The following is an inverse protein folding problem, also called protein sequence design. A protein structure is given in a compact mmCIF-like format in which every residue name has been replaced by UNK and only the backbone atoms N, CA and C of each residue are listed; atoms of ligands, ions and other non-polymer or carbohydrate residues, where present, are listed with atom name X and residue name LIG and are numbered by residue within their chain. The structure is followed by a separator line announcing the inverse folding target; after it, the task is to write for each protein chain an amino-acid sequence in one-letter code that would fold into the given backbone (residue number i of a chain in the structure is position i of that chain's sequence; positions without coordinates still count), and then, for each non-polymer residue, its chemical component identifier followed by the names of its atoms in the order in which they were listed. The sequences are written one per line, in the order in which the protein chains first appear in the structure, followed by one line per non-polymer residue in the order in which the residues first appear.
data_IF_971134708779
#
_entry.id   IF_971134708779
#
_cell.length_a   1.000
_cell.length_b   1.000
_cell.length_c   1.000
_cell.angle_alpha   90.00
_cell.angle_beta   90.00
_cell.angle_gamma   90.00
#
_symmetry.space_group_name_H-M   'P 1'
#
loop_
_entity.id
_entity.type
_entity.pdbx_description
1 polymer ?
#
# COMPACT_ATOMS: atom_id res chain seq x y z
N UNK A 1 10.90 16.78 -30.30
CA UNK A 1 10.29 16.06 -30.43
C UNK A 1 10.44 15.05 -28.47
N UNK A 2 9.27 15.42 -28.31
CA UNK A 2 9.63 14.79 -27.08
C UNK A 2 9.23 13.25 -27.02
N UNK A 3 9.95 11.98 -26.41
CA UNK A 3 9.73 10.82 -26.66
C UNK A 3 8.45 10.72 -25.82
N UNK A 4 7.44 9.93 -26.16
CA UNK A 4 6.62 9.21 -25.34
C UNK A 4 6.85 8.34 -24.44
N UNK A 5 7.43 8.52 -23.26
CA UNK A 5 7.90 7.62 -22.31
C UNK A 5 6.51 6.63 -22.04
N UNK A 6 6.74 5.52 -22.46
CA UNK A 6 5.75 4.53 -22.34
C UNK A 6 5.81 4.11 -20.72
N UNK A 7 5.17 4.73 -20.08
CA UNK A 7 4.90 4.34 -18.07
C UNK A 7 5.21 2.48 -18.37
N UNK A 8 6.29 2.05 -17.85
CA UNK A 8 6.33 0.90 -16.81
C UNK A 8 5.26 0.38 -16.19
N UNK A 9 3.80 -0.48 -16.87
CA UNK A 9 3.66 -1.32 -16.31
C UNK A 9 4.10 -2.08 -14.18
N UNK A 10 3.72 -1.74 -13.68
CA UNK A 10 3.83 -1.99 -12.16
C UNK A 10 3.17 -3.56 -11.50
N UNK A 11 1.91 -2.90 -11.85
CA UNK A 11 0.70 -3.80 -11.47
C UNK A 11 -0.51 -3.81 -12.73
N UNK A 12 -0.62 -4.97 -13.18
CA UNK A 12 -1.40 -5.78 -13.86
C UNK A 12 -2.83 -6.64 -13.31
N UNK A 13 -4.01 -6.15 -13.68
CA UNK A 13 -4.40 -7.39 -13.72
C UNK A 13 -5.87 -7.85 -14.35
N UNK A 14 -6.07 -9.17 -15.17
CA UNK A 14 -7.09 -9.34 -15.82
C UNK A 14 -7.53 -10.69 -15.64
N UNK A 15 -8.92 -10.20 -15.70
CA UNK A 15 -10.14 -11.07 -15.36
C UNK A 15 -10.06 -11.67 -13.63
N UNK A 16 -9.96 -11.07 -13.17
CA UNK A 16 -9.41 -11.58 -11.54
C UNK A 16 -10.90 -11.68 -11.06
N UNK A 17 -11.03 -12.79 -10.33
CA UNK A 17 -12.18 -13.54 -9.55
C UNK A 17 -11.56 -13.63 -8.39
N UNK A 18 -12.50 -13.35 -7.45
CA UNK A 18 -11.69 -14.07 -5.83
C UNK A 18 -13.12 -14.28 -5.11
N UNK A 19 -13.38 -15.67 -4.96
CA UNK A 19 -14.51 -16.17 -4.15
C UNK A 19 -13.79 -16.90 -2.70
N UNK A 20 -14.36 -16.54 -1.57
CA UNK A 20 -14.38 -16.75 -0.51
C UNK A 20 -15.40 -18.04 0.20
N UNK A 21 -15.09 -19.22 0.13
CA UNK A 21 -16.35 -20.23 1.11
C UNK A 21 -16.15 -19.93 2.56
N UNK A 22 -17.22 -19.39 2.85
CA UNK A 22 -17.86 -19.46 4.28
C UNK A 22 -18.93 -20.42 4.78
N UNK A 23 -18.53 -21.15 5.20
CA UNK A 23 -19.26 -22.53 5.43
C UNK A 23 -20.03 -22.89 3.95
N UNK A 24 -21.54 -22.91 4.15
CA UNK A 24 -22.01 -22.98 2.98
C UNK A 24 -22.55 -22.13 1.87
N UNK A 25 -21.38 -21.10 2.35
CA UNK A 25 -21.96 -19.89 1.84
C UNK A 25 -20.74 -18.99 1.04
N UNK A 26 -20.83 -19.05 -0.78
CA UNK A 26 -19.82 -18.28 -1.65
C UNK A 26 -19.89 -16.67 -1.52
N UNK A 27 -19.10 -16.45 -1.02
CA UNK A 27 -19.17 -14.80 -1.44
C UNK A 27 -17.79 -14.24 -2.76
N UNK A 28 -18.06 -14.14 -3.66
CA UNK A 28 -18.01 -13.60 -4.86
C UNK A 28 -17.60 -11.72 -4.70
N UNK A 29 -16.30 -11.86 -3.73
CA UNK A 29 -15.76 -10.91 -3.33
C UNK A 29 -15.36 -10.17 -4.81
N UNK A 30 -14.44 -10.46 -5.73
CA UNK A 30 -13.75 -9.91 -6.78
C UNK A 30 -14.94 -10.58 -8.02
N UNK A 31 -15.17 -10.33 -9.23
CA UNK A 31 -16.29 -10.71 -10.32
C UNK A 31 -15.58 -10.55 -11.64
N UNK A 32 -14.47 -10.39 -12.06
CA UNK A 32 -13.67 -10.07 -13.40
C UNK A 32 -13.27 -8.70 -13.23
N UNK A 33 -12.30 -8.30 -12.88
CA UNK A 33 -11.40 -7.20 -12.19
C UNK A 33 -10.35 -7.07 -13.35
N UNK A 34 -10.06 -5.90 -14.07
CA UNK A 34 -9.48 -5.84 -14.94
C UNK A 34 -9.06 -4.38 -14.52
N UNK A 35 -7.51 -4.19 -14.34
CA UNK A 35 -7.01 -2.59 -13.96
C UNK A 35 -5.19 -2.32 -14.18
N UNK A 36 -4.96 -1.48 -14.62
CA UNK A 36 -3.37 -1.23 -14.63
C UNK A 36 -2.81 -0.17 -13.76
N UNK A 37 -1.77 -0.71 -13.50
CA UNK A 37 -1.29 0.73 -12.51
C UNK A 37 0.30 1.12 -13.19
N UNK A 38 1.02 2.29 -13.32
CA UNK A 38 2.11 2.27 -13.74
C UNK A 38 2.96 2.98 -12.68
N UNK A 39 4.25 2.26 -12.95
CA UNK A 39 5.21 2.67 -11.93
C UNK A 39 5.45 4.52 -12.10
N UNK A 40 5.25 5.01 -10.93
CA UNK A 40 5.03 6.64 -10.32
C UNK A 40 3.70 6.81 -10.33
N UNK A 41 2.72 6.10 -10.42
CA UNK A 41 1.72 6.82 -10.64
C UNK A 41 0.87 6.71 -8.91
N UNK A 42 0.21 7.51 -8.67
CA UNK A 42 -0.69 8.00 -7.50
C UNK A 42 -2.00 7.48 -7.95
N UNK A 43 -2.78 6.75 -7.17
CA UNK A 43 -4.05 5.84 -7.69
C UNK A 43 -4.89 5.65 -6.16
N UNK A 44 -6.34 5.98 -6.44
CA UNK A 44 -6.94 5.55 -5.73
C UNK A 44 -7.78 5.02 -5.92
N UNK A 45 -8.15 3.37 -4.92
CA UNK A 45 -9.54 3.07 -5.09
C UNK A 45 -10.46 3.35 -4.25
N UNK A 46 -11.55 3.12 -5.18
CA UNK A 46 -12.75 3.74 -4.28
C UNK A 46 -14.02 2.51 -4.68
N UNK A 47 -14.82 2.80 -3.72
CA UNK A 47 -16.32 2.33 -3.66
C UNK A 47 -16.64 2.06 -1.83
N UNK A 48 -18.04 1.58 -1.83
CA UNK A 48 -18.97 1.03 -0.74
C UNK A 48 -17.98 0.23 0.27
N UNK A 49 -18.46 0.43 1.28
CA UNK A 49 -18.14 -1.25 1.87
C UNK A 49 -18.48 -2.23 1.49
N UNK A 50 -18.00 -3.35 1.52
CA UNK A 50 -18.18 -4.54 0.99
C UNK A 50 -17.93 -4.62 -0.45
N UNK A 51 -17.79 -3.54 -1.28
CA UNK A 51 -17.49 -3.65 -2.58
C UNK A 51 -15.90 -5.00 -3.27
N UNK A 52 -15.53 -4.98 -2.46
CA UNK A 52 -14.35 -5.75 -2.64
C UNK A 52 -12.93 -5.07 -2.63
N UNK A 53 -12.52 -4.24 -1.93
CA UNK A 53 -11.66 -3.15 -2.38
C UNK A 53 -10.44 -4.14 -1.26
N UNK A 54 -10.35 -3.85 -0.20
CA UNK A 54 -9.62 -4.64 0.81
C UNK A 54 -8.73 -6.02 -0.19
N UNK A 55 -10.18 -6.45 -0.41
CA UNK A 55 -9.87 -8.06 -1.38
C UNK A 55 -9.26 -7.87 -2.40
N UNK A 56 -9.05 -6.55 -3.89
CA UNK A 56 -8.28 -6.53 -4.66
C UNK A 56 -6.92 -6.00 -3.67
N UNK A 57 -6.57 -4.89 -2.76
CA UNK A 57 -5.60 -4.55 -2.21
C UNK A 57 -4.69 -6.03 -1.35
N UNK A 58 -5.80 -7.20 -1.05
CA UNK A 58 -4.98 -8.27 -0.41
C UNK A 58 -3.94 -8.89 -1.75
N UNK A 59 -4.98 -9.18 -3.29
CA UNK A 59 -4.15 -9.76 -3.78
C UNK A 59 -3.30 -8.59 -4.40
N UNK A 60 -3.61 -7.36 -4.86
CA UNK A 60 -2.00 -6.28 -5.11
C UNK A 60 -0.88 -6.42 -4.66
N UNK A 61 -1.10 -6.57 -2.86
CA UNK A 61 -0.11 -6.94 -1.90
C UNK A 61 0.40 -7.78 -1.52
N UNK A 62 0.06 -9.53 -2.44
CA UNK A 62 0.51 -10.41 -2.55
C UNK A 62 0.03 -10.95 -0.55
N UNK A 63 -0.74 -11.00 -0.17
CA UNK A 63 -1.10 -11.46 0.88
C UNK A 63 -2.73 -12.49 1.02
N UNK A 64 -2.71 -12.97 -0.72
CA UNK A 64 -3.60 -13.58 -1.12
C UNK A 64 -3.64 -13.68 -2.60
N UNK A 65 -4.43 -14.79 -3.16
CA UNK A 65 -4.34 -15.17 -4.44
C UNK A 65 -5.46 -15.04 -5.25
N UNK A 66 -6.06 -15.08 -6.86
CA UNK A 66 -7.06 -15.13 -7.29
C UNK A 66 -7.73 -16.61 -7.32
N UNK A 67 -9.22 -16.59 -7.08
CA UNK A 67 -9.55 -17.43 -7.48
C UNK A 67 -9.66 -18.13 -9.23
N UNK A 68 -9.69 -17.00 -9.81
CA UNK A 68 -8.90 -17.08 -11.00
C UNK A 68 -8.58 -15.77 -11.93
N UNK A 69 -8.41 -15.95 -12.67
CA UNK A 69 -7.34 -14.87 -13.67
C UNK A 69 -5.98 -14.75 -13.15
N UNK A 70 -5.39 -13.35 -13.17
CA UNK A 70 -4.17 -13.29 -13.30
C UNK A 70 -3.73 -11.78 -12.56
N UNK A 71 -2.79 -11.62 -11.48
CA UNK A 71 -2.70 -10.58 -11.26
C UNK A 71 -1.00 -10.32 -11.28
N UNK A 72 -0.56 -9.71 -12.31
CA UNK A 72 0.91 -9.18 -12.43
C UNK A 72 1.34 -8.06 -11.82
N UNK A 73 2.55 -8.38 -10.74
CA UNK A 73 3.75 -7.84 -10.11
C UNK A 73 4.90 -7.22 -10.91
N UNK A 74 5.29 -6.53 -11.43
CA UNK A 74 6.79 -5.71 -11.89
C UNK A 74 6.60 -7.13 -13.14
N UNK A 75 5.27 -8.15 -14.02
CA UNK A 75 5.55 -8.60 -15.33
C UNK A 75 5.65 -10.33 -14.35
N UNK A 76 5.87 -10.15 -13.06
CA UNK A 76 5.47 -11.82 -12.77
C UNK A 76 4.46 -11.93 -12.45
N UNK A 77 3.60 -13.25 -12.79
CA UNK A 77 1.93 -13.62 -11.81
C UNK A 77 1.95 -14.15 -10.71
N UNK A 78 1.57 -13.40 -9.97
CA UNK A 78 1.45 -13.98 -8.12
C UNK A 78 0.22 -15.13 -8.28
N UNK A 79 -0.30 -15.45 -9.19
CA UNK A 79 -1.17 -16.67 -8.97
C UNK A 79 -0.59 -17.64 -9.06
N UNK A 80 0.18 -17.95 -9.68
CA UNK A 80 1.44 -19.02 -9.83
C UNK A 80 2.01 -19.21 -8.83
N UNK A 81 2.67 -18.26 -7.63
CA UNK A 81 3.58 -18.05 -6.96
C UNK A 81 3.68 -19.13 -5.83
N UNK A 82 4.95 -19.67 -5.60
CA UNK A 82 4.68 -20.45 -3.80
C UNK A 82 4.69 -19.37 -3.04
N UNK A 83 4.20 -19.78 -1.80
CA UNK A 83 3.68 -18.88 -0.48
C UNK A 83 5.38 -18.68 -0.16
N UNK A 84 6.63 -18.85 -0.25
CA UNK A 84 7.86 -18.62 0.11
C UNK A 84 7.85 -17.13 -1.01
N UNK A 85 7.62 -17.30 -2.57
CA UNK A 85 8.07 -16.51 -3.57
C UNK A 85 7.14 -15.35 -3.48
N UNK A 86 5.38 -15.61 -2.84
CA UNK A 86 4.26 -14.55 -2.09
C UNK A 86 5.73 -13.57 -1.13
N UNK A 87 5.58 -14.58 0.46
CA UNK A 87 6.23 -13.86 0.67
C UNK A 87 7.51 -12.83 0.91
N UNK A 88 8.16 -13.03 -0.33
CA UNK A 88 9.52 -12.66 -0.89
C UNK A 88 8.82 -11.56 -1.42
N UNK A 89 8.01 -11.43 -2.74
CA UNK A 89 7.85 -10.43 -3.36
C UNK A 89 6.84 -9.53 -2.31
N UNK A 90 6.15 -9.76 -1.53
CA UNK A 90 5.36 -8.86 -0.38
C UNK A 90 7.17 -7.77 0.69
N UNK A 91 7.59 -8.65 1.19
CA UNK A 91 8.95 -8.09 2.02
C UNK A 91 9.72 -7.31 1.22
N UNK A 92 9.77 -7.28 -0.72
CA UNK A 92 10.80 -6.56 -1.01
C UNK A 92 10.12 -5.46 -1.98
N UNK A 93 8.97 -5.96 -2.85
CA UNK A 93 8.18 -4.75 -3.38
C UNK A 93 7.25 -4.40 -2.87
N UNK A 94 6.77 -4.44 -2.10
CA UNK A 94 5.33 -3.50 -1.12
C UNK A 94 5.93 -2.93 0.54
N UNK A 95 5.43 -1.59 0.25
CA UNK A 95 5.15 -1.60 1.66
C UNK A 95 3.99 -1.20 1.75
N UNK A 96 3.16 -1.51 3.04
CA UNK A 96 1.90 -1.54 3.91
C UNK A 96 1.89 -0.13 4.96
N UNK A 97 0.76 0.63 4.50
CA UNK A 97 0.36 1.61 5.41
C UNK A 97 -1.29 1.11 5.99
N UNK A 98 -1.28 1.22 7.16
CA UNK A 98 -2.89 0.59 7.64
C UNK A 98 -3.39 1.78 8.05
N UNK A 99 -4.83 2.15 8.45
CA UNK A 99 -5.55 2.19 8.88
C UNK A 99 -4.94 2.58 10.61
N UNK A 100 -4.86 1.64 10.81
CA UNK A 100 -4.40 1.09 12.56
C UNK A 100 -3.18 1.09 12.50
N UNK A 101 -2.60 1.43 12.16
CA UNK A 101 -0.83 1.82 12.19
C UNK A 101 -0.04 0.61 12.28
N UNK A 102 -0.48 -0.92 13.08
CA UNK A 102 -0.16 -1.92 13.17
C UNK A 102 1.29 -1.74 13.44
N UNK A 103 1.79 -0.76 14.36
CA UNK A 103 2.80 -0.61 15.00
C UNK A 103 3.31 -1.71 16.71
N UNK A 104 4.22 -2.41 16.85
CA UNK A 104 4.33 -2.95 17.92
C UNK A 104 4.49 -2.18 18.86
N UNK A 105 3.52 -2.69 20.14
CA UNK A 105 3.54 -1.77 20.77
C UNK A 105 4.77 -1.64 22.11
N UNK A 106 5.29 -2.66 22.13
CA UNK A 106 6.55 -2.46 23.11
C UNK A 106 7.85 -2.40 22.15
N UNK A 107 8.29 -2.04 21.16
CA UNK A 107 9.36 -1.82 20.11
C UNK A 107 9.55 -0.19 19.80
N UNK A 108 10.17 0.26 20.31
CA UNK A 108 10.76 1.39 19.75
C UNK A 108 10.27 2.24 18.33
N UNK A 109 10.38 3.69 17.75
CA UNK A 109 9.51 3.55 16.63
C UNK A 109 10.71 2.96 15.42
N UNK A 110 12.05 3.37 15.84
CA UNK A 110 13.07 2.98 15.07
C UNK A 110 12.99 1.53 14.64
N UNK A 111 12.60 0.56 16.20
CA UNK A 111 12.85 -0.79 16.00
C UNK A 111 11.35 -1.35 15.13
N UNK A 112 10.19 -0.29 15.07
CA UNK A 112 9.05 -0.77 14.55
C UNK A 112 9.42 -0.19 12.74
N UNK A 113 10.29 0.79 12.28
CA UNK A 113 10.95 0.60 11.10
C UNK A 113 11.56 -0.21 10.43
N UNK A 114 12.17 -0.76 11.62
CA UNK A 114 13.56 -1.75 10.72
C UNK A 114 12.65 -3.38 10.62
N UNK A 115 11.45 -3.22 10.72
CA UNK A 115 10.98 -4.52 11.03
C UNK A 115 10.97 -5.90 9.81
N UNK A 116 10.78 -4.84 8.56
CA UNK A 116 10.61 -5.21 7.35
C UNK A 116 11.83 -5.55 6.81
N UNK A 117 13.20 -4.94 7.65
CA UNK A 117 14.42 -5.26 6.52
C UNK A 117 15.30 -6.13 7.47
N UNK A 118 14.61 -7.00 8.86
CA UNK A 118 15.12 -7.99 9.49
C UNK A 118 15.29 -9.32 8.93
N UNK A 119 13.97 -9.23 8.06
CA UNK A 119 13.79 -10.09 6.80
C UNK A 119 14.87 -10.34 5.91
N UNK A 120 15.57 -9.38 5.60
CA UNK A 120 16.72 -9.24 4.65
C UNK A 120 17.99 -9.58 4.74
N UNK A 121 18.09 -10.31 5.62
CA UNK A 121 19.82 -10.43 6.28
C UNK A 121 20.24 -9.22 6.27
N UNK A 122 19.97 -8.23 6.48
CA UNK A 122 20.72 -6.45 6.61
C UNK A 122 21.70 -6.84 7.85
N UNK A 123 22.76 -6.42 8.21
CA UNK A 123 23.61 -6.16 9.41
C UNK A 123 22.78 -5.19 10.56
N UNK A 124 22.44 -5.34 11.69
CA UNK A 124 21.88 -4.99 12.48
C UNK A 124 22.52 -3.06 12.77
N UNK A 125 23.49 -3.03 12.82
CA UNK A 125 23.84 -1.49 12.27
C UNK A 125 23.54 -0.49 11.22
N UNK A 126 23.19 -1.55 10.26
CA UNK A 126 22.76 -0.80 8.96
C UNK A 126 21.48 -0.36 8.58
N UNK A 127 20.43 -1.58 9.60
CA UNK A 127 18.90 -1.25 10.01
C UNK A 127 18.84 0.03 10.51
N UNK A 128 19.54 0.04 11.75
CA UNK A 128 19.47 1.10 12.93
C UNK A 128 19.35 2.40 12.03
N UNK A 129 20.67 2.32 11.16
CA UNK A 129 21.26 3.32 10.50
C UNK A 129 19.96 4.07 9.78
N UNK A 130 19.52 3.38 8.41
CA UNK A 130 18.53 3.40 7.79
C UNK A 130 16.79 3.53 8.46
N UNK A 131 16.37 3.07 9.51
CA UNK A 131 15.49 2.98 9.96
C UNK A 131 15.71 4.57 10.86
N UNK A 132 16.11 4.99 11.25
CA UNK A 132 16.68 6.40 12.12
C UNK A 132 16.32 7.74 10.60
N UNK A 133 17.17 7.64 9.64
CA UNK A 133 17.30 8.07 8.53
C UNK A 133 15.63 8.45 7.90
N UNK A 134 14.64 7.05 7.60
CA UNK A 134 13.30 7.19 7.38
C UNK A 134 12.40 7.55 8.63
N UNK A 135 13.04 7.54 9.88
CA UNK A 135 11.99 8.55 10.82
C UNK A 135 12.22 10.39 10.60
N UNK A 136 14.10 10.51 10.54
CA UNK A 136 14.34 11.73 9.79
C UNK A 136 13.19 12.28 8.69
N UNK A 137 12.92 11.96 8.48
CA UNK A 137 12.46 11.73 6.41
C UNK A 137 10.89 12.00 6.70
N UNK A 138 10.30 11.64 7.84
CA UNK A 138 9.08 11.89 7.74
C UNK A 138 8.96 12.98 9.17
N UNK A 139 9.60 13.15 9.59
CA UNK A 139 9.83 14.50 10.75
C UNK A 139 9.74 13.86 12.01
N UNK A 140 9.89 12.86 12.27
CA UNK A 140 10.12 12.26 13.63
C UNK A 140 11.73 11.91 13.87
N UNK A 141 12.72 12.60 13.91
CA UNK A 141 14.09 12.37 14.43
C UNK A 141 14.34 12.33 15.68
N UNK A 142 13.19 13.30 16.20
CA UNK A 142 13.20 13.64 17.98
C UNK A 142 12.47 13.17 18.75
N UNK A 143 11.90 11.34 17.81
CA UNK A 143 10.75 10.54 18.69
C UNK A 143 11.85 9.19 18.49
N UNK A 144 12.62 8.88 17.82
CA UNK A 144 12.83 7.43 17.45
C UNK A 144 13.04 6.48 18.66
N UNK A 145 13.38 6.63 19.40
CA UNK A 145 13.55 5.84 20.70
C UNK A 145 11.94 5.56 21.56
N UNK A 146 10.88 6.47 21.35
CA UNK A 146 9.53 6.34 21.77
C UNK A 146 8.76 5.48 21.60
N UNK A 147 7.89 4.91 22.28
CA UNK A 147 6.81 3.35 21.91
C UNK A 147 5.80 4.10 21.21
N UNK A 148 4.86 3.59 20.79
CA UNK A 148 3.80 3.88 20.10
C UNK A 148 3.08 4.68 21.31
N UNK A 149 2.83 4.14 22.24
CA UNK A 149 1.94 4.11 23.27
C UNK A 149 2.19 6.15 23.43
N UNK A 150 3.30 6.55 23.21
CA UNK A 150 3.89 7.91 23.95
C UNK A 150 4.02 9.03 22.81
N UNK A 151 3.41 8.08 21.41
CA UNK A 151 3.51 9.08 19.92
C UNK A 151 1.38 9.52 19.79
N UNK A 152 1.54 10.96 18.92
CA UNK A 152 0.18 10.89 18.81
C UNK A 152 -0.33 10.22 17.46
N UNK A 153 -1.65 9.82 17.25
CA UNK A 153 -2.36 9.22 15.76
C UNK A 153 -1.05 9.18 15.01
N UNK A 154 -0.87 10.74 14.19
CA UNK A 154 -0.11 11.29 13.46
C UNK A 154 1.17 11.03 13.30
N UNK A 155 1.95 11.01 14.45
CA UNK A 155 3.19 10.49 14.69
C UNK A 155 3.41 8.84 14.53
N UNK A 156 2.47 8.38 15.16
CA UNK A 156 2.49 6.57 14.66
C UNK A 156 2.30 6.45 13.22
N UNK A 157 1.70 6.81 12.70
CA UNK A 157 1.16 6.90 11.04
C UNK A 157 2.20 7.30 10.42
N UNK A 158 3.09 8.76 10.41
CA UNK A 158 4.83 9.13 10.19
C UNK A 158 5.41 7.51 10.28
N UNK A 159 5.80 6.80 11.27
CA UNK A 159 5.84 5.59 11.76
C UNK A 159 5.81 4.31 11.16
N UNK A 160 4.60 4.38 10.63
CA UNK A 160 4.25 3.64 9.65
C UNK A 160 4.76 3.63 8.18
N UNK A 161 4.46 4.85 8.15
CA UNK A 161 4.87 5.38 6.80
C UNK A 161 6.71 5.29 6.60
N UNK A 162 7.18 5.47 7.34
CA UNK A 162 8.73 5.02 7.32
C UNK A 162 8.99 3.79 7.33
N UNK A 163 8.18 3.02 8.43
CA UNK A 163 8.50 1.25 8.10
C UNK A 163 8.01 1.08 6.72
N UNK A 164 7.06 1.36 6.07
CA UNK A 164 6.83 1.00 4.31
C UNK A 164 7.77 1.22 3.55
N UNK A 165 8.40 2.55 3.68
CA UNK A 165 9.77 2.52 2.56
C UNK A 165 11.12 2.29 3.07
N UNK A 166 11.11 1.27 4.39
CA UNK A 166 12.26 0.89 4.97
C UNK A 166 12.86 -0.32 3.60
N UNK A 167 11.98 -1.05 2.94
CA UNK A 167 12.67 -1.94 2.04
C UNK A 167 12.55 -1.32 0.77
N UNK A 168 12.92 0.41 0.12
CA UNK A 168 12.72 0.58 -0.81
C UNK A 168 11.60 -0.07 -1.50
N UNK A 169 10.48 0.28 -1.08
CA UNK A 169 9.20 -0.81 -2.32
C UNK A 169 9.02 -0.02 -3.47
N UNK A 170 8.75 -1.19 -4.51
CA UNK A 170 8.04 -0.78 -5.51
C UNK A 170 6.93 0.17 -5.96
N UNK A 171 5.46 -0.68 -4.98
CA UNK A 171 4.26 -0.12 -4.47
C UNK A 171 4.30 0.42 -3.16
N UNK A 172 3.79 1.29 -3.01
CA UNK A 172 3.08 1.84 -1.36
C UNK A 172 1.88 1.23 -1.38
N UNK A 173 1.09 0.45 -0.62
CA UNK A 173 -0.31 0.41 -0.56
C UNK A 173 -0.69 0.88 0.87
N UNK A 174 -1.74 1.85 0.70
CA UNK A 174 -2.53 2.54 1.82
C UNK A 174 -3.72 2.39 1.82
N UNK A 175 -4.33 1.41 3.24
CA UNK A 175 -5.40 1.45 3.27
C UNK A 175 -6.11 2.43 4.38
N UNK A 176 -6.89 3.30 3.78
CA UNK A 176 -7.35 4.07 4.41
C UNK A 176 -6.25 4.70 5.43
N UNK A 177 -5.28 5.40 5.01
CA UNK A 177 -4.27 5.94 5.75
C UNK A 177 -4.58 7.32 6.32
N UNK A 178 -5.77 7.95 6.31
CA UNK A 178 -6.34 9.11 7.33
C UNK A 178 -7.19 8.59 8.41
N UNK A 179 -7.78 7.54 8.04
CA UNK A 179 -9.12 7.17 8.66
C UNK A 179 -9.06 7.14 10.25
N UNK A 180 -8.26 7.31 11.02
CA UNK A 180 -8.10 7.09 12.33
C UNK A 180 -7.35 8.52 12.99
N UNK A 181 -7.00 9.60 11.94
CA UNK A 181 -6.93 10.76 12.21
C UNK A 181 -7.70 12.41 12.10
N UNK A 182 -7.46 13.50 12.57
CA UNK A 182 -8.26 14.17 12.23
C UNK A 182 -7.88 15.15 11.30
N UNK A 183 -8.56 16.19 10.71
CA UNK A 183 -8.71 16.70 9.05
C UNK A 183 -7.63 16.93 9.42
N UNK A 184 -6.63 17.80 9.99
CA UNK A 184 -5.78 18.49 9.59
C UNK A 184 -4.25 17.63 9.55
N UNK A 185 -4.09 16.76 10.56
CA UNK A 185 -3.34 15.71 10.12
C UNK A 185 -3.34 14.63 9.58
N UNK A 186 -4.55 14.11 8.94
CA UNK A 186 -4.62 13.51 7.83
C UNK A 186 -4.28 14.11 6.37
N UNK A 187 -4.63 15.57 6.58
CA UNK A 187 -3.98 16.09 5.10
C UNK A 187 -2.22 16.22 5.15
N UNK A 188 -1.59 16.74 6.50
CA UNK A 188 -0.50 16.55 6.09
C UNK A 188 -0.22 14.80 6.20
N UNK A 189 -0.55 14.11 6.14
CA UNK A 189 -0.33 12.62 6.02
C UNK A 189 -0.12 12.43 4.72
N UNK A 190 -1.42 12.91 3.87
CA UNK A 190 -1.91 13.31 2.43
C UNK A 190 -0.56 13.78 1.80
N UNK A 191 -0.16 14.93 2.33
CA UNK A 191 0.99 15.96 2.14
C UNK A 191 2.49 14.97 1.80
N UNK A 192 2.70 14.26 2.78
CA UNK A 192 3.54 13.30 2.69
C UNK A 192 3.46 12.03 1.68
N UNK A 193 2.47 11.65 1.23
CA UNK A 193 2.34 10.24 0.61
C UNK A 193 2.59 11.13 -1.02
N UNK A 194 2.16 12.04 -0.85
CA UNK A 194 2.12 13.41 -2.64
C UNK A 194 3.33 13.44 -3.05
N UNK A 195 4.56 14.03 -1.62
CA UNK A 195 5.59 14.22 -1.90
C UNK A 195 6.39 13.17 -1.94
N UNK A 196 5.90 11.96 -1.51
CA UNK A 196 6.92 10.14 -2.06
C UNK A 196 6.24 9.92 -3.51
N UNK A 197 5.17 10.39 -3.97
CA UNK A 197 4.92 10.11 -5.23
C UNK A 197 5.51 10.87 -5.95
N UNK A 198 5.67 12.71 -6.20
CA UNK A 198 6.82 13.42 -6.59
C UNK A 198 8.07 13.08 -7.05
N UNK A 199 8.80 12.38 -5.38
CA UNK A 199 9.52 11.49 -5.97
C UNK A 199 9.93 10.10 -6.90
N UNK A 200 8.79 9.31 -7.39
CA UNK A 200 8.84 8.50 -8.18
C UNK A 200 8.19 7.50 -7.23
N UNK A 201 7.97 7.57 -6.58
CA UNK A 201 6.98 6.19 -5.33
C UNK A 201 5.77 6.08 -6.39
N UNK A 202 5.21 5.04 -6.62
CA UNK A 202 4.00 4.27 -7.13
C UNK A 202 2.93 4.12 -5.63
N UNK A 203 2.35 4.51 -5.46
CA UNK A 203 0.96 4.64 -4.47
C UNK A 203 -0.18 4.08 -4.60
N UNK A 204 -0.74 3.01 -3.83
CA UNK A 204 -1.88 2.78 -4.39
C UNK A 204 -2.85 3.02 -2.59
N UNK A 205 -3.64 3.70 -3.16
CA UNK A 205 -4.43 3.71 -1.56
C UNK A 205 -6.19 3.42 -1.58
N UNK A 206 -6.45 2.97 -1.06
CA UNK A 206 -7.84 2.36 -0.76
C UNK A 206 -8.80 3.67 0.20
N UNK A 207 -9.61 4.23 -0.21
CA UNK A 207 -10.28 5.17 0.33
C UNK A 207 -11.90 5.39 -0.15
N UNK A 208 -12.89 5.22 1.45
CA UNK A 208 -13.71 5.47 0.60
C UNK A 208 -14.05 7.42 1.00
N UNK A 209 -13.48 8.26 1.44
CA UNK A 209 -13.47 9.14 1.48
C UNK A 209 -13.28 9.84 -0.28
N UNK A 210 -14.33 10.83 -0.90
CA UNK A 210 -13.90 11.53 -2.31
C UNK A 210 -12.71 12.91 -1.93
N UNK A 211 -12.56 13.37 -0.74
CA UNK A 211 -12.18 14.43 -0.82
C UNK A 211 -10.27 13.94 -0.65
N UNK A 212 -10.09 12.85 0.37
CA UNK A 212 -8.73 12.15 0.31
C UNK A 212 -8.69 11.70 -1.47
N UNK A 213 -9.47 10.87 -1.92
CA UNK A 213 -9.41 10.14 -3.17
C UNK A 213 -8.57 11.34 -4.28
N UNK A 214 -9.18 12.21 -4.40
CA UNK A 214 -8.63 14.00 -4.92
C UNK A 214 -6.64 14.20 -4.81
N UNK A 215 -6.31 13.76 -3.68
CA UNK A 215 -4.77 13.55 -4.17
C UNK A 215 -4.15 12.69 -5.25
N UNK A 216 -4.90 11.90 -5.23
CA UNK A 216 -4.54 10.90 -6.25
C UNK A 216 -4.36 11.04 -7.83
N UNK A 217 -3.52 10.82 -8.64
CA UNK A 217 -3.42 11.40 -10.09
C UNK A 217 -5.04 10.76 -10.95
N UNK A 218 -6.05 9.47 -10.34
CA UNK A 218 -6.45 8.19 -11.14
C UNK A 218 -7.16 7.77 -9.55
N UNK A 219 -8.57 7.49 -10.38
CA UNK A 219 -9.42 7.05 -9.39
C UNK A 219 -9.61 5.66 -10.05
N UNK A 220 -9.90 3.99 -9.66
CA UNK A 220 -10.30 3.05 -9.61
C UNK A 220 -11.58 3.03 -9.03
N UNK A 221 -12.86 2.82 -9.73
CA UNK A 221 -13.84 2.84 -8.92
C UNK A 221 -14.47 0.89 -8.59
N UNK A 222 -14.91 0.72 -7.51
CA UNK A 222 -15.03 -0.63 -7.03
C UNK A 222 -16.39 -0.63 -6.71
N UNK A 223 -17.34 -1.48 -7.48
CA UNK A 223 -18.84 -1.62 -6.94
C UNK A 223 -19.05 -2.93 -7.11
N UNK A 224 -19.54 -3.86 -6.33
CA UNK A 224 -20.07 -5.50 -6.29
C UNK A 224 -18.94 -6.23 -6.94
N UNK A 225 -17.54 -5.77 -6.92
CA UNK A 225 -16.83 -6.71 -7.31
C UNK A 225 -16.02 -6.70 -8.12
N UNK A 226 -16.87 -5.27 -9.60
CA UNK A 226 -16.40 -4.83 -10.44
C UNK A 226 -15.67 -3.95 -10.07
N UNK A 227 -14.88 -3.51 -10.89
CA UNK A 227 -14.12 -1.60 -11.85
C UNK A 227 -15.60 -1.15 -12.71
N UNK A 228 -15.86 -0.25 -12.16
CA UNK A 228 -16.73 0.94 -12.88
C UNK A 228 -15.65 1.11 -14.29
N UNK A 229 -16.69 1.15 -15.04
CA UNK A 229 -15.65 1.54 -16.47
C UNK A 229 -14.67 2.52 -16.44
N UNK A 230 -13.79 2.73 -16.85
CA UNK A 230 -13.05 4.24 -16.86
C UNK A 230 -13.60 5.37 -16.28
N UNK A 231 -13.50 5.81 -15.67
CA UNK A 231 -13.60 7.31 -14.94
C UNK A 231 -12.28 7.89 -15.57
N UNK A 232 -12.38 9.54 -15.53
CA UNK A 232 -11.79 10.20 -16.88
C UNK A 232 -10.54 10.76 -16.24
N UNK A 233 -9.24 10.48 -17.09
CA UNK A 233 -7.93 10.88 -16.47
C UNK A 233 -8.20 12.72 -16.46
N UNK A 234 -8.07 13.39 -15.45
CA UNK A 234 -7.97 14.61 -15.28
C UNK A 234 -6.55 15.29 -15.88
#
# INVERSE_FOLDING_TARGET
MEGIRVKKEIIKLRDVRKTYQMGDVEVHALRGVNAEIYEGEFVAIMGPSGSGKSTLMNMVGCLDTPTSGHVYLEGRDIAIMSEDELARARGKKIGFIFQKFNLIPYATAWENVELPAIFQDQCCKKREKEAKHYLKRVGLEHRTNHLPGELSGGEQQRVAIARALMTNPAVILADEPTGNLDSKTGNEIMGLLAELNKEGKTIVMVTHDANIAKHAERTIKILDGKVEARGVRK
#
